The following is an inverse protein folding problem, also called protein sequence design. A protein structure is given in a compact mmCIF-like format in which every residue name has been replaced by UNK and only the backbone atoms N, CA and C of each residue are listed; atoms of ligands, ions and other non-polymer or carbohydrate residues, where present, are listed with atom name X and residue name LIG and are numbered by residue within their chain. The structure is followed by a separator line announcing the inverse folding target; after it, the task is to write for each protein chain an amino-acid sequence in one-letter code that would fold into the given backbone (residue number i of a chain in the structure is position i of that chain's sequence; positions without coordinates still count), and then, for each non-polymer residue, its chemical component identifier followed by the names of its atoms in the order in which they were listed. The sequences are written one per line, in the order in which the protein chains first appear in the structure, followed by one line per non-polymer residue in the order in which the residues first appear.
data_IF_636564990415
#
_entry.id   IF_636564990415
#
_cell.length_a   1.000
_cell.length_b   1.000
_cell.length_c   1.000
_cell.angle_alpha   90.00
_cell.angle_beta   90.00
_cell.angle_gamma   90.00
#
_symmetry.space_group_name_H-M   'P 1'
#
loop_
_entity.id
_entity.type
_entity.pdbx_description
1 polymer ?
#
# COMPACT_ATOMS: atom_id res chain seq x y z
N UNK A 1 11.21 74.01 28.22
CA UNK A 1 10.86 75.72 27.18
C UNK A 1 11.59 75.05 25.55
N UNK A 2 10.74 75.79 25.08
CA UNK A 2 10.56 76.13 23.83
C UNK A 2 11.80 76.53 22.94
N UNK A 3 12.06 76.10 21.81
CA UNK A 3 12.24 76.46 20.64
C UNK A 3 12.65 75.42 19.34
N UNK A 4 12.35 75.99 18.20
CA UNK A 4 12.60 75.26 17.09
C UNK A 4 13.13 75.87 15.70
N UNK A 5 13.00 74.95 15.03
CA UNK A 5 13.20 75.71 13.36
C UNK A 5 13.53 74.70 12.20
N UNK A 6 13.34 74.35 11.04
CA UNK A 6 12.41 74.36 9.94
C UNK A 6 13.35 75.04 9.06
N UNK A 7 12.98 74.93 7.53
CA UNK A 7 11.49 73.98 7.11
C UNK A 7 11.91 73.29 5.78
N UNK A 8 11.63 72.60 5.21
CA UNK A 8 11.30 71.86 3.54
C UNK A 8 10.45 70.69 3.72
N UNK A 9 9.40 70.05 3.26
CA UNK A 9 8.46 70.68 2.06
C UNK A 9 9.29 69.94 1.13
N UNK A 10 8.41 69.17 -0.10
CA UNK A 10 6.74 69.08 0.26
C UNK A 10 7.09 67.93 -0.93
N UNK A 11 5.75 67.16 -0.94
CA UNK A 11 4.22 67.22 -1.21
C UNK A 11 3.12 66.01 -0.84
N UNK A 12 2.05 66.31 -0.58
CA UNK A 12 1.24 65.27 -0.52
C UNK A 12 0.36 65.37 -1.92
N UNK A 13 -0.29 64.32 -2.72
CA UNK A 13 -1.94 63.68 -1.98
C UNK A 13 -2.45 62.43 -2.72
N UNK A 14 -3.27 61.92 -3.10
CA UNK A 14 -4.06 61.48 -1.87
C UNK A 14 -4.32 59.63 -2.39
N UNK A 15 -5.61 58.97 -1.53
CA UNK A 15 -5.58 57.82 -2.35
C UNK A 15 -6.43 57.06 -0.46
N UNK A 16 -7.63 57.03 -0.67
CA UNK A 16 -8.67 56.21 0.63
C UNK A 16 -9.22 54.90 -0.33
N UNK A 17 -9.23 54.12 0.69
CA UNK A 17 -10.51 52.94 0.37
C UNK A 17 -10.54 52.48 1.82
N UNK A 18 -11.85 51.90 1.91
CA UNK A 18 -12.57 51.55 3.15
C UNK A 18 -12.95 50.07 3.84
N UNK A 19 -12.96 49.59 4.44
CA UNK A 19 -13.65 48.48 5.69
C UNK A 19 -14.11 47.66 4.18
N UNK A 20 -13.29 46.06 5.05
CA UNK A 20 -13.89 44.88 4.91
C UNK A 20 -13.28 44.45 5.88
N UNK A 21 -14.14 43.78 7.19
CA UNK A 21 -13.64 43.07 8.31
C UNK A 21 -14.05 41.56 7.51
N UNK A 22 -13.00 41.12 7.40
CA UNK A 22 -12.75 39.35 6.48
C UNK A 22 -13.63 38.62 7.95
N UNK A 23 -14.65 38.83 8.25
CA UNK A 23 -15.09 37.17 8.47
C UNK A 23 -14.92 36.12 8.18
N UNK A 24 -14.17 35.07 8.64
CA UNK A 24 -14.01 33.92 8.27
C UNK A 24 -15.19 32.83 8.32
N UNK A 25 -15.45 32.38 6.95
CA UNK A 25 -17.08 31.89 6.72
C UNK A 25 -16.77 30.55 7.14
N UNK A 26 -17.74 29.98 8.07
CA UNK A 26 -17.86 28.51 8.38
C UNK A 26 -17.86 28.12 7.09
N UNK A 27 -17.06 27.19 6.50
CA UNK A 27 -17.22 26.34 4.98
C UNK A 27 -18.09 25.19 5.61
N UNK A 28 -19.00 25.24 4.95
CA UNK A 28 -20.25 24.44 5.26
C UNK A 28 -19.57 22.70 4.70
N UNK A 29 -18.89 22.87 3.83
CA UNK A 29 -18.31 21.44 3.30
C UNK A 29 -17.63 20.29 4.43
N UNK A 30 -17.22 20.86 5.56
CA UNK A 30 -16.74 20.37 6.50
C UNK A 30 -17.88 19.68 7.21
N UNK A 31 -19.19 20.18 7.42
CA UNK A 31 -20.58 19.34 8.05
C UNK A 31 -20.92 18.30 7.23
N UNK A 32 -20.45 18.38 5.64
CA UNK A 32 -20.59 17.29 4.60
C UNK A 32 -19.89 15.90 5.00
N UNK A 33 -18.80 16.00 5.83
CA UNK A 33 -17.81 14.73 6.57
C UNK A 33 -18.47 13.91 7.32
N UNK A 34 -19.99 14.54 8.30
CA UNK A 34 -20.43 13.76 9.20
C UNK A 34 -21.60 13.03 8.74
N UNK A 35 -21.85 13.08 7.80
CA UNK A 35 -23.22 12.14 7.17
C UNK A 35 -22.99 11.08 6.36
N UNK A 36 -21.58 10.88 6.13
CA UNK A 36 -21.61 9.25 5.50
C UNK A 36 -20.98 8.35 6.62
N UNK A 37 -21.49 7.32 6.06
CA UNK A 37 -20.98 6.07 7.37
C UNK A 37 -19.90 5.74 7.92
N UNK A 38 -19.32 5.33 9.37
CA UNK A 38 -18.03 5.23 9.42
C UNK A 38 -17.28 4.24 8.97
N UNK A 39 -17.77 3.44 8.21
CA UNK A 39 -16.90 2.81 7.09
C UNK A 39 -16.48 3.25 6.10
N UNK A 40 -17.16 3.67 5.32
CA UNK A 40 -17.70 4.46 3.72
C UNK A 40 -16.26 5.28 4.73
N UNK A 41 -16.32 6.05 5.70
CA UNK A 41 -15.04 7.46 5.59
C UNK A 41 -13.83 6.59 5.92
N UNK A 42 -13.82 5.18 6.63
CA UNK A 42 -12.16 4.58 6.78
C UNK A 42 -12.06 4.03 5.21
N UNK A 43 -12.61 3.90 4.36
CA UNK A 43 -12.28 3.30 3.15
C UNK A 43 -12.22 4.71 2.06
N UNK A 44 -12.69 5.88 2.18
CA UNK A 44 -13.09 6.93 1.89
C UNK A 44 -11.35 7.98 1.87
N UNK A 45 -10.51 7.18 3.18
CA UNK A 45 -10.08 7.58 3.72
C UNK A 45 -8.40 6.92 2.63
N UNK A 46 -8.30 6.31 3.03
CA UNK A 46 -7.48 4.97 2.56
C UNK A 46 -7.42 5.69 0.49
N UNK A 47 -8.68 5.39 -0.18
CA UNK A 47 -9.16 6.33 -1.28
C UNK A 47 -8.61 7.59 -1.71
N UNK A 48 -8.26 8.32 -0.27
CA UNK A 48 -7.43 9.77 -0.56
C UNK A 48 -5.99 9.78 -0.23
N UNK A 49 -5.53 8.81 0.26
CA UNK A 49 -3.84 8.60 0.79
C UNK A 49 -3.49 8.01 -0.47
N UNK A 50 -3.77 7.19 -1.42
CA UNK A 50 -3.93 6.38 -2.56
C UNK A 50 -3.39 7.60 -3.99
N UNK A 51 -4.05 8.53 -3.99
CA UNK A 51 -4.50 9.72 -4.49
C UNK A 51 -3.32 10.49 -4.68
N UNK A 52 -2.54 10.86 -2.52
CA UNK A 52 -1.62 11.11 -2.32
C UNK A 52 -0.39 10.20 -2.96
N UNK A 53 -0.34 9.04 -2.85
CA UNK A 53 0.93 8.71 -3.87
C UNK A 53 1.12 8.30 -5.12
N UNK A 54 -0.17 7.88 -6.05
CA UNK A 54 0.08 8.51 -6.93
C UNK A 54 0.41 9.79 -7.71
N UNK A 55 0.13 10.63 -7.31
CA UNK A 55 1.28 12.18 -7.21
C UNK A 55 2.15 12.18 -6.74
N UNK A 56 2.77 11.58 -5.61
CA UNK A 56 3.76 11.65 -5.22
C UNK A 56 4.75 10.53 -6.73
N UNK A 57 4.16 9.62 -7.15
CA UNK A 57 5.06 9.12 -7.90
C UNK A 57 5.03 9.67 -9.70
N UNK A 58 4.09 10.20 -10.19
CA UNK A 58 3.87 11.25 -10.76
C UNK A 58 5.10 12.50 -10.72
N UNK A 59 4.77 12.88 -9.73
CA UNK A 59 6.26 13.48 -9.13
C UNK A 59 7.73 12.84 -9.46
N UNK A 60 7.93 11.86 -9.03
CA UNK A 60 9.32 11.30 -9.07
C UNK A 60 9.66 10.97 -10.29
N UNK A 61 8.63 10.43 -11.43
CA UNK A 61 8.99 10.74 -12.16
C UNK A 61 9.40 11.49 -13.31
N UNK A 62 8.51 12.58 -13.45
CA UNK A 62 8.94 13.60 -13.90
C UNK A 62 10.25 14.64 -12.93
N UNK A 63 10.73 14.32 -12.22
CA UNK A 63 11.55 14.70 -11.52
C UNK A 63 13.06 13.90 -11.99
N UNK A 64 12.77 13.28 -11.78
CA UNK A 64 13.95 11.68 -13.00
C UNK A 64 14.44 12.18 -13.97
N UNK A 65 13.49 12.32 -15.28
CA UNK A 65 13.35 12.84 -16.15
C UNK A 65 13.70 14.38 -16.49
N UNK A 66 13.60 15.25 -15.23
CA UNK A 66 14.43 16.70 -15.18
C UNK A 66 15.99 16.77 -14.70
N UNK A 67 16.10 15.84 -13.68
CA UNK A 67 17.90 15.13 -13.67
C UNK A 67 18.80 14.53 -14.40
N UNK A 68 17.82 13.96 -15.55
CA UNK A 68 17.99 13.22 -16.73
C UNK A 68 18.87 14.09 -17.53
N UNK A 69 17.86 15.14 -18.11
CA UNK A 69 18.74 16.13 -18.65
C UNK A 69 19.64 17.19 -18.35
N UNK A 70 19.36 17.34 -17.04
CA UNK A 70 20.41 18.47 -16.23
C UNK A 70 21.91 17.42 -16.37
N UNK A 71 22.07 16.42 -16.23
CA UNK A 71 23.02 15.22 -16.45
C UNK A 71 23.75 15.62 -17.29
N UNK A 72 22.92 15.60 -18.82
CA UNK A 72 23.58 15.75 -20.54
C UNK A 72 23.50 16.58 -20.64
N UNK A 73 23.03 17.70 -19.94
CA UNK A 73 23.66 19.47 -20.18
C UNK A 73 24.74 19.35 -19.62
N UNK A 74 25.11 18.93 -18.14
CA UNK A 74 26.26 19.37 -17.76
C UNK A 74 27.43 18.27 -18.25
N UNK A 75 26.93 17.12 -18.59
CA UNK A 75 27.83 16.27 -18.97
C UNK A 75 28.75 16.98 -20.74
N UNK A 76 27.92 17.63 -21.44
CA UNK A 76 28.35 18.55 -22.52
C UNK A 76 29.56 19.14 -22.27
N UNK A 77 29.44 19.96 -21.07
CA UNK A 77 30.04 20.89 -20.94
C UNK A 77 31.32 20.90 -20.23
N UNK A 78 31.29 19.50 -19.30
CA UNK A 78 33.03 19.26 -19.10
C UNK A 78 34.15 19.16 -19.87
N UNK A 79 33.60 19.28 -21.26
CA UNK A 79 34.45 19.19 -22.24
C UNK A 79 35.56 17.42 -22.22
N UNK A 80 35.06 16.61 -21.47
CA UNK A 80 35.66 15.55 -21.50
C UNK A 80 34.73 14.57 -22.32
N UNK A 81 35.24 13.87 -23.67
CA UNK A 81 34.62 13.47 -24.59
C UNK A 81 33.72 12.10 -23.92
N UNK A 82 34.64 11.25 -23.03
CA UNK A 82 34.28 10.04 -22.40
C UNK A 82 32.34 10.04 -21.36
N UNK A 83 33.25 11.29 -20.39
CA UNK A 83 32.31 11.82 -19.66
C UNK A 83 31.07 12.43 -20.32
N UNK A 84 30.37 12.94 -21.62
CA UNK A 84 30.25 13.48 -22.21
C UNK A 84 28.85 12.59 -22.77
N UNK A 85 29.81 11.64 -23.63
CA UNK A 85 29.19 10.27 -23.93
C UNK A 85 28.04 9.78 -23.25
N UNK A 86 29.20 8.94 -21.92
CA UNK A 86 28.04 8.47 -20.87
C UNK A 86 26.98 8.60 -20.22
N UNK A 87 27.34 10.26 -19.78
CA UNK A 87 26.32 11.11 -19.20
C UNK A 87 24.76 11.13 -20.02
N UNK A 88 25.14 11.72 -21.11
CA UNK A 88 24.14 11.34 -22.31
C UNK A 88 23.30 9.73 -22.36
N UNK A 89 24.16 8.62 -22.19
CA UNK A 89 23.75 7.33 -22.55
C UNK A 89 23.07 7.31 -20.78
N UNK A 90 23.21 7.52 -20.06
CA UNK A 90 22.95 7.51 -18.46
C UNK A 90 21.56 8.12 -18.63
N UNK A 91 21.84 9.22 -18.50
CA UNK A 91 20.32 10.48 -19.05
C UNK A 91 19.00 9.81 -19.79
N UNK A 92 19.80 8.96 -20.75
CA UNK A 92 18.22 7.76 -21.79
C UNK A 92 17.97 6.85 -20.57
N UNK A 93 18.92 6.16 -19.64
CA UNK A 93 18.70 5.16 -18.57
C UNK A 93 17.64 6.18 -17.60
N UNK A 94 18.14 7.02 -17.15
CA UNK A 94 16.91 8.35 -16.10
C UNK A 94 16.13 8.38 -16.44
N UNK A 95 15.69 8.99 -17.90
CA UNK A 95 14.34 9.36 -18.53
C UNK A 95 13.34 8.36 -18.60
N UNK A 96 13.73 6.59 -18.83
CA UNK A 96 13.40 5.78 -19.08
C UNK A 96 12.59 5.13 -17.66
N UNK A 97 13.61 5.48 -16.84
CA UNK A 97 13.49 5.16 -15.15
C UNK A 97 12.22 6.01 -14.82
N UNK A 98 12.24 7.07 -15.06
CA UNK A 98 11.22 8.11 -14.89
C UNK A 98 9.75 7.75 -15.72
N UNK A 99 9.85 7.56 -16.86
CA UNK A 99 8.76 7.03 -17.64
C UNK A 99 7.84 5.83 -17.04
N UNK A 100 8.75 5.05 -16.93
CA UNK A 100 8.34 3.75 -15.74
C UNK A 100 7.49 3.90 -14.58
N UNK A 101 8.08 5.00 -13.52
CA UNK A 101 7.37 5.59 -12.41
C UNK A 101 6.55 6.26 -12.55
N UNK A 102 5.67 6.83 -13.94
CA UNK A 102 4.21 7.39 -14.51
C UNK A 102 3.33 6.33 -14.85
N UNK A 103 3.87 5.66 -15.64
CA UNK A 103 3.44 4.11 -16.34
C UNK A 103 2.63 3.63 -14.91
N UNK A 104 3.55 3.32 -13.97
CA UNK A 104 3.07 2.88 -12.66
C UNK A 104 2.39 3.30 -11.45
N UNK A 105 2.28 4.97 -11.61
CA UNK A 105 1.26 6.03 -11.00
C UNK A 105 0.12 5.64 -12.16
N UNK A 106 -0.31 5.19 -12.95
CA UNK A 106 -1.50 5.06 -14.05
C UNK A 106 -1.78 3.54 -13.38
N UNK A 107 -1.32 2.90 -13.47
CA UNK A 107 -1.75 1.74 -12.85
C UNK A 107 -2.16 1.42 -11.21
N UNK A 108 -1.45 2.39 -10.67
CA UNK A 108 -2.54 2.45 -9.21
C UNK A 108 -3.45 3.51 -9.03
N UNK A 109 -3.89 4.37 -9.99
CA UNK A 109 -5.40 4.96 -9.94
C UNK A 109 -6.49 4.10 -10.40
N UNK A 110 -5.65 2.79 -11.32
CA UNK A 110 -6.55 1.82 -12.19
C UNK A 110 -7.43 0.99 -10.71
N UNK A 111 -5.85 0.46 -9.80
CA UNK A 111 -6.43 -0.24 -8.71
C UNK A 111 -7.04 0.44 -7.66
N UNK A 112 -7.28 1.38 -7.14
CA UNK A 112 -7.58 2.87 -6.60
C UNK A 112 -9.57 2.79 -7.46
N UNK A 113 -9.25 2.36 -8.68
CA UNK A 113 -10.61 2.13 -9.07
C UNK A 113 -11.38 1.34 -9.08
N UNK A 114 -10.97 0.07 -8.86
CA UNK A 114 -11.54 -0.88 -7.65
C UNK A 114 -11.92 -0.53 -6.56
N UNK A 115 -11.12 0.10 -5.20
CA UNK A 115 -11.19 0.29 -4.34
C UNK A 115 -12.39 1.61 -4.33
N UNK A 116 -12.57 2.63 -5.49
CA UNK A 116 -13.76 3.54 -5.35
C UNK A 116 -15.20 2.59 -5.80
N UNK A 117 -15.09 1.54 -6.05
CA UNK A 117 -16.17 0.26 -6.26
C UNK A 117 -16.79 -0.03 -5.02
N UNK A 118 -16.14 -0.56 -4.68
CA UNK A 118 -16.41 -1.07 -2.90
C UNK A 118 -16.84 0.02 -2.02
N UNK A 119 -16.57 1.15 -1.72
CA UNK A 119 -16.88 2.27 -1.44
C UNK A 119 -18.39 2.64 -1.95
N UNK A 120 -18.43 2.79 -3.53
CA UNK A 120 -19.96 2.96 -3.55
C UNK A 120 -20.74 1.95 -3.69
N UNK A 121 -20.51 0.50 -3.55
CA UNK A 121 -21.32 -0.39 -3.11
C UNK A 121 -21.74 -0.75 -1.47
N UNK A 122 -20.63 0.15 -0.88
CA UNK A 122 -20.81 0.25 0.85
C UNK A 122 -22.00 1.46 0.94
N UNK A 123 -21.58 2.55 -0.12
CA UNK A 123 -22.74 3.67 0.09
C UNK A 123 -24.43 3.06 -0.06
N UNK A 124 -24.76 2.26 -1.31
CA UNK A 124 -25.80 2.17 -1.66
C UNK A 124 -26.56 0.97 -0.81
N UNK A 125 -25.42 0.07 -0.16
CA UNK A 125 -26.41 -0.48 1.09
C UNK A 125 -27.19 0.01 2.61
N UNK A 126 -26.90 1.40 2.39
CA UNK A 126 -27.43 1.91 3.46
C UNK A 126 -28.37 2.25 3.65
N UNK A 127 -28.97 3.04 2.55
CA UNK A 127 -30.64 3.32 2.37
C UNK A 127 -31.71 1.92 3.19
N UNK A 128 -30.74 0.54 2.98
CA UNK A 128 -31.43 -0.56 3.58
C UNK A 128 -31.24 -0.54 5.09
N UNK A 129 -30.14 -0.90 5.54
CA UNK A 129 -30.05 -0.41 6.91
C UNK A 129 -30.70 1.20 7.59
N UNK A 130 -30.83 1.95 7.20
CA UNK A 130 -31.28 3.04 7.72
C UNK A 130 -33.21 2.86 7.51
N UNK A 131 -33.51 1.99 6.59
CA UNK A 131 -34.89 1.66 6.66
C UNK A 131 -35.33 1.22 7.56
N UNK A 132 -34.32 -0.38 7.58
CA UNK A 132 -34.81 -1.47 8.62
C UNK A 132 -34.63 -0.69 10.35
N UNK A 133 -33.83 0.03 10.10
CA UNK A 133 -33.78 0.53 11.62
C UNK A 133 -34.85 1.69 12.20
N UNK A 134 -35.16 1.98 10.95
CA UNK A 134 -35.90 3.27 11.28
C UNK A 134 -37.52 2.90 11.61
N UNK A 135 -37.80 1.88 10.96
CA UNK A 135 -39.00 0.91 11.22
C UNK A 135 -39.59 -0.10 12.53
N UNK A 136 -37.71 -0.40 12.67
CA UNK A 136 -37.74 -0.75 14.68
C UNK A 136 -37.77 0.44 15.84
N UNK A 137 -37.53 1.48 15.06
CA UNK A 137 -37.81 2.57 16.21
C UNK A 137 -39.25 2.92 15.84
N UNK A 138 -40.19 2.99 14.68
CA UNK A 138 -41.15 3.11 14.47
C UNK A 138 -42.15 2.65 15.63
N UNK A 139 -42.47 1.02 15.15
CA UNK A 139 -42.31 -0.33 16.30
C UNK A 139 -42.00 0.02 17.68
N UNK A 140 -40.49 0.39 18.05
CA UNK A 140 -40.97 0.77 19.41
C UNK A 140 -41.27 1.98 20.35
N UNK A 141 -41.44 3.10 19.48
CA UNK A 141 -41.73 3.95 19.67
C UNK A 141 -43.83 3.86 19.60
N UNK A 142 -44.45 3.01 19.22
CA UNK A 142 -45.64 3.03 18.92
C UNK A 142 -46.22 1.58 20.44
N UNK A 143 -44.99 0.91 20.15
CA UNK A 143 -45.43 -0.36 21.62
C UNK A 143 -45.21 0.51 23.18
N UNK A 144 -44.92 1.51 23.49
CA UNK A 144 -44.83 2.25 24.16
C UNK A 144 -46.21 3.55 24.25
N UNK A 145 -46.65 3.52 23.60
CA UNK A 145 -47.39 4.73 23.66
C UNK A 145 -49.08 3.99 23.68
N UNK A 146 -49.24 3.34 22.38
CA UNK A 146 -50.74 2.42 22.04
C UNK A 146 -49.84 0.80 21.52
N UNK A 147 -49.74 -0.10 23.12
CA UNK A 147 -49.70 -0.98 22.46
C UNK A 147 -50.48 -2.23 21.97
N UNK A 148 -51.89 -1.49 21.86
CA UNK A 148 -52.66 -2.46 21.42
C UNK A 148 -53.35 -1.81 19.90
N UNK A 149 -52.53 -1.05 19.44
CA UNK A 149 -52.66 -0.37 17.53
C UNK A 149 -52.12 -1.33 17.11
N UNK A 150 -53.63 -1.82 16.53
CA UNK A 150 -53.31 -2.66 15.11
C UNK A 150 -52.60 -2.32 13.76
N UNK A 151 -52.17 -0.90 14.05
CA UNK A 151 -50.82 -0.55 12.87
C UNK A 151 -49.72 -1.27 13.46
N UNK A 152 -49.24 -1.69 14.72
CA UNK A 152 -48.32 -2.80 14.93
C UNK A 152 -48.07 -3.77 14.66
N UNK A 153 -49.22 -5.06 14.07
CA UNK A 153 -48.69 -5.94 13.07
C UNK A 153 -48.26 -5.69 12.13
N UNK A 154 -49.04 -4.22 11.33
CA UNK A 154 -48.27 -3.96 9.61
C UNK A 154 -46.96 -3.90 9.64
N UNK A 155 -46.19 -2.80 10.87
CA UNK A 155 -45.26 -2.53 11.17
C UNK A 155 -43.90 -3.79 11.59
N UNK A 156 -44.72 -4.68 11.53
CA UNK A 156 -43.51 -6.04 12.34
C UNK A 156 -43.53 -6.48 10.59
N UNK A 157 -44.66 -6.72 10.11
CA UNK A 157 -44.45 -7.32 9.05
C UNK A 157 -43.77 -6.89 7.86
N UNK A 158 -43.76 -5.50 7.99
CA UNK A 158 -42.92 -4.72 6.95
C UNK A 158 -41.22 -4.51 7.64
N UNK A 159 -41.19 -5.14 9.16
CA UNK A 159 -39.83 -4.79 9.42
C UNK A 159 -38.93 -6.19 9.02
N UNK A 160 -39.70 -7.60 9.15
CA UNK A 160 -39.22 -8.87 8.61
C UNK A 160 -39.41 -8.68 7.41
N UNK A 161 -39.77 -7.74 6.19
CA UNK A 161 -39.42 -7.78 5.19
C UNK A 161 -38.11 -7.04 4.97
N UNK A 162 -37.94 -5.72 6.05
CA UNK A 162 -36.83 -4.49 5.70
C UNK A 162 -35.71 -5.64 5.97
N UNK A 163 -36.05 -6.40 6.92
CA UNK A 163 -34.79 -7.69 7.86
C UNK A 163 -34.49 -8.56 6.25
N UNK A 164 -35.33 -8.79 5.23
CA UNK A 164 -35.18 -10.25 4.61
C UNK A 164 -34.08 -8.74 3.69
N UNK A 165 -35.00 -8.22 3.24
CA UNK A 165 -33.85 -7.25 2.09
C UNK A 165 -32.54 -6.56 2.55
N UNK A 166 -32.53 -5.98 3.68
CA UNK A 166 -31.22 -6.09 3.81
C UNK A 166 -30.24 -7.24 4.50
N UNK A 167 -30.99 -8.39 4.78
CA UNK A 167 -29.76 -9.49 4.79
C UNK A 167 -29.39 -9.53 3.12
N UNK A 168 -29.76 -9.79 2.02
CA UNK A 168 -29.29 -9.44 0.97
C UNK A 168 -28.66 -8.83 0.23
N UNK A 169 -28.71 -7.51 0.93
CA UNK A 169 -27.83 -6.29 0.62
C UNK A 169 -26.25 -6.44 1.23
N UNK A 170 -26.34 -6.60 3.22
CA UNK A 170 -25.34 -7.40 2.98
C UNK A 170 -24.48 -8.56 2.90
N UNK A 171 -25.51 -9.57 2.26
CA UNK A 171 -24.47 -10.61 1.46
C UNK A 171 -23.90 -10.05 0.23
N UNK A 172 -24.50 -9.44 -0.54
CA UNK A 172 -23.92 -8.56 -1.78
C UNK A 172 -22.60 -7.64 -1.74
N UNK A 173 -23.15 -7.37 -0.70
CA UNK A 173 -21.60 -5.85 0.24
C UNK A 173 -20.44 -7.02 0.52
N UNK A 174 -20.95 -7.82 0.97
CA UNK A 174 -19.33 -8.70 1.50
C UNK A 174 -18.77 -9.44 0.12
N UNK A 175 -20.09 -10.39 -0.65
CA UNK A 175 -19.09 -11.05 -1.67
C UNK A 175 -18.40 -9.64 -2.93
N UNK A 176 -18.95 -8.72 -2.83
CA UNK A 176 -18.42 -7.49 -4.19
C UNK A 176 -17.30 -7.32 -3.09
N UNK A 177 -16.99 -6.82 -1.89
CA UNK A 177 -15.94 -6.41 -1.13
C UNK A 177 -14.88 -7.58 -1.11
N UNK A 178 -14.98 -8.67 -1.01
CA UNK A 178 -14.21 -9.32 -1.42
C UNK A 178 -13.77 -9.57 -2.51
N UNK A 179 -14.48 -9.83 -3.39
CA UNK A 179 -13.71 -10.41 -4.93
C UNK A 179 -13.10 -8.95 -4.65
N UNK A 180 -13.52 -7.58 -5.05
CA UNK A 180 -12.79 -6.10 -5.54
C UNK A 180 -11.92 -5.70 -4.53
N UNK A 181 -11.64 -6.11 -3.17
CA UNK A 181 -10.66 -5.90 -2.52
C UNK A 181 -9.41 -7.39 -3.21
N UNK A 182 -9.59 -8.47 -3.51
CA UNK A 182 -8.32 -9.24 -4.21
C UNK A 182 -8.38 -8.33 -5.66
N UNK A 183 -9.27 -8.14 -6.46
CA UNK A 183 -9.32 -7.78 -7.99
C UNK A 183 -8.37 -6.40 -7.47
N UNK A 184 -8.34 -5.42 -6.50
CA UNK A 184 -7.73 -4.30 -6.24
C UNK A 184 -6.12 -4.55 -6.33
N UNK A 185 -5.68 -5.53 -5.11
CA UNK A 185 -4.24 -5.91 -4.64
C UNK A 185 -3.30 -6.67 -5.62
N UNK A 186 -4.29 -7.80 -6.61
CA UNK A 186 -3.93 -8.39 -7.27
C UNK A 186 -3.36 -7.28 -8.75
N UNK A 187 -3.99 -6.46 -8.98
CA UNK A 187 -3.51 -5.21 -10.11
C UNK A 187 -2.57 -4.38 -9.38
N UNK A 188 -2.49 -4.09 -8.27
CA UNK A 188 -1.79 -3.46 -7.32
C UNK A 188 0.07 -3.78 -7.53
N UNK A 189 -0.23 -5.51 -6.56
CA UNK A 189 0.98 -6.22 -6.47
C UNK A 189 1.75 -6.48 -8.32
N UNK A 190 1.06 -6.81 -8.70
CA UNK A 190 1.24 -7.07 -10.75
C UNK A 190 2.36 -5.92 -10.93
N UNK A 191 1.58 -4.82 -10.37
CA UNK A 191 1.97 -2.93 -11.34
C UNK A 191 3.76 -2.92 -10.27
N UNK A 192 3.46 -3.29 -9.15
CA UNK A 192 4.93 -3.31 -8.36
C UNK A 192 5.67 -4.67 -8.87
N UNK A 193 5.90 -5.10 -9.14
CA UNK A 193 6.34 -6.62 -9.71
C UNK A 193 6.91 -6.11 -11.21
N UNK A 194 6.06 -5.72 -11.96
CA UNK A 194 6.36 -5.04 -13.21
C UNK A 194 7.45 -3.87 -13.33
N UNK A 195 6.75 -2.86 -12.52
CA UNK A 195 7.90 -1.53 -12.01
C UNK A 195 9.46 -2.17 -11.50
N UNK A 196 9.55 -2.77 -10.55
CA UNK A 196 10.59 -3.33 -9.72
C UNK A 196 11.78 -4.38 -10.94
N UNK A 197 11.08 -4.89 -11.91
CA UNK A 197 11.67 -6.23 -12.52
C UNK A 197 12.25 -5.30 -13.70
N UNK A 198 11.28 -4.00 -14.39
CA UNK A 198 11.73 -3.03 -15.45
C UNK A 198 13.03 -2.41 -14.96
N UNK A 199 12.89 -1.83 -13.79
CA UNK A 199 14.05 -0.55 -13.45
C UNK A 199 15.37 -1.41 -12.67
N UNK A 200 14.94 -2.85 -12.40
CA UNK A 200 16.45 -4.10 -12.17
C UNK A 200 17.40 -4.05 -13.57
N UNK A 201 16.15 -4.23 -15.07
CA UNK A 201 16.54 -4.08 -16.41
C UNK A 201 17.54 -2.96 -16.48
N UNK A 202 16.79 -1.99 -16.43
CA UNK A 202 17.60 -0.43 -16.50
C UNK A 202 18.69 -0.11 -15.31
N UNK A 203 18.88 -0.84 -14.33
CA UNK A 203 19.61 -0.20 -13.33
C UNK A 203 21.08 -1.21 -14.13
N UNK A 204 20.70 -2.47 -14.44
CA UNK A 204 21.73 -3.29 -14.65
C UNK A 204 22.69 -2.55 -15.94
N UNK A 205 21.67 -2.04 -17.10
CA UNK A 205 22.18 -1.32 -18.29
C UNK A 205 22.70 0.09 -18.07
N UNK A 206 22.32 0.97 -17.07
CA UNK A 206 22.84 1.82 -16.83
C UNK A 206 24.20 1.73 -16.09
N UNK A 207 24.47 0.57 -15.06
CA UNK A 207 25.66 0.17 -14.69
C UNK A 207 26.88 -0.28 -15.59
N UNK A 208 26.74 -1.14 -16.71
CA UNK A 208 27.24 -1.06 -17.72
C UNK A 208 28.01 -0.21 -18.41
N UNK A 209 26.46 0.71 -19.29
CA UNK A 209 27.38 2.39 -19.49
C UNK A 209 28.64 3.03 -18.37
N UNK A 210 28.28 2.71 -17.14
CA UNK A 210 29.39 3.18 -16.55
C UNK A 210 30.87 2.61 -16.31
N UNK A 211 31.33 1.25 -16.84
CA UNK A 211 31.91 0.25 -17.17
C UNK A 211 32.95 0.93 -18.39
N UNK A 212 32.38 1.93 -19.19
CA UNK A 212 33.03 2.30 -20.18
C UNK A 212 33.80 3.55 -20.30
N UNK A 213 33.84 4.37 -18.84
CA UNK A 213 34.46 5.60 -17.98
C UNK A 213 35.91 5.20 -17.65
N UNK A 214 36.73 5.17 -17.64
CA UNK A 214 38.15 4.92 -17.34
C UNK A 214 37.91 6.00 -16.44
N UNK A 215 38.39 5.67 -14.68
CA UNK A 215 38.10 6.54 -13.71
C UNK A 215 39.77 6.34 -13.33
N UNK A 216 40.85 5.65 -13.98
CA UNK A 216 42.23 6.22 -13.92
C UNK A 216 42.96 7.46 -13.55
N UNK A 217 43.39 7.78 -12.54
CA UNK A 217 44.18 8.90 -12.37
C UNK A 217 45.12 9.43 -13.49
N UNK A 218 45.22 10.95 -13.95
CA UNK A 218 45.68 11.26 -15.10
C UNK A 218 47.32 11.95 -14.15
N UNK A 219 48.64 11.67 -14.84
CA UNK A 219 49.71 12.69 -13.91
C UNK A 219 49.38 14.04 -14.55
N UNK A 220 49.52 15.22 -13.23
CA UNK A 220 49.50 16.89 -13.81
C UNK A 220 50.32 17.00 -14.99
N UNK A 221 49.94 17.16 -16.37
CA UNK A 221 50.42 17.67 -17.86
C UNK A 221 50.36 16.58 -18.78
N UNK A 222 49.84 15.33 -18.45
CA UNK A 222 49.57 14.26 -19.28
C UNK A 222 48.19 14.62 -19.58
N UNK A 223 48.20 14.09 -20.74
CA UNK A 223 46.85 13.45 -21.43
C UNK A 223 46.12 12.62 -21.35
N UNK A 224 44.66 12.78 -20.95
CA UNK A 224 43.74 11.36 -21.09
C UNK A 224 43.64 10.44 -22.25
N UNK A 225 43.89 9.28 -22.51
CA UNK A 225 43.44 8.58 -23.34
C UNK A 225 42.04 8.83 -24.47
N UNK A 226 42.04 8.74 -25.20
CA UNK A 226 41.05 8.87 -26.62
C UNK A 226 39.93 8.18 -26.24
N UNK A 227 38.71 8.84 -26.22
CA UNK A 227 37.73 8.01 -26.01
C UNK A 227 37.33 6.92 -27.10
N UNK A 228 37.08 5.70 -26.76
CA UNK A 228 36.66 4.99 -27.99
C UNK A 228 35.24 4.38 -27.97
N UNK A 229 34.36 4.13 -26.78
CA UNK A 229 33.23 3.71 -26.59
C UNK A 229 31.90 3.62 -27.15
N UNK A 230 32.09 5.09 -27.87
CA UNK A 230 30.54 5.68 -28.51
C UNK A 230 30.05 4.03 -28.52
N UNK A 231 30.25 3.86 -29.68
CA UNK A 231 29.38 2.69 -30.25
C UNK A 231 28.72 1.27 -29.23
N UNK A 232 29.73 1.25 -28.93
CA UNK A 232 29.10 0.21 -27.47
C UNK A 232 28.40 0.96 -26.63
N UNK A 233 28.15 1.89 -26.07
CA UNK A 233 27.59 2.71 -25.10
C UNK A 233 26.16 2.95 -26.11
N UNK A 234 25.98 2.74 -27.27
CA UNK A 234 24.94 3.45 -27.92
C UNK A 234 24.18 1.27 -28.08
N UNK A 235 24.89 0.80 -28.09
CA UNK A 235 24.56 -1.08 -28.16
C UNK A 235 24.00 -1.00 -26.72
N UNK A 236 24.16 -0.27 -25.53
CA UNK A 236 23.93 -1.22 -24.37
C UNK A 236 22.40 -0.40 -24.28
N UNK A 237 22.00 0.67 -25.41
CA UNK A 237 21.24 1.43 -24.93
C UNK A 237 19.93 0.10 -25.81
N UNK A 238 20.80 0.11 -26.87
CA UNK A 238 19.81 -1.22 -28.05
C UNK A 238 19.13 -2.12 -26.56
N UNK A 239 20.49 -2.87 -26.33
CA UNK A 239 20.18 -3.59 -24.98
C UNK A 239 19.49 -3.98 -24.03
N UNK A 240 19.04 -2.33 -23.95
CA UNK A 240 18.16 -2.16 -22.49
C UNK A 240 16.42 -1.63 -23.26
N UNK A 241 16.73 -1.49 -24.48
CA UNK A 241 15.57 -1.78 -25.00
C UNK A 241 14.46 -3.15 -25.71
N UNK A 242 15.73 -3.79 -26.36
CA UNK A 242 15.44 -5.13 -26.61
C UNK A 242 15.22 -5.90 -25.20
N UNK A 243 15.66 -5.54 -23.77
CA UNK A 243 15.41 -6.30 -22.72
C UNK A 243 14.24 -6.05 -22.55
N UNK A 244 13.49 -4.81 -22.27
CA UNK A 244 12.56 -3.68 -21.88
C UNK A 244 11.00 -4.46 -22.64
N UNK A 245 11.03 -4.54 -24.19
CA UNK A 245 10.29 -4.90 -24.93
C UNK A 245 9.96 -6.34 -25.04
N UNK A 246 11.40 -6.98 -24.47
CA UNK A 246 11.52 -8.93 -24.71
C UNK A 246 10.52 -9.24 -23.28
N UNK A 247 10.70 -8.26 -22.26
CA UNK A 247 10.18 -8.66 -20.86
C UNK A 247 8.62 -9.00 -20.94
N UNK A 248 8.44 -9.67 -19.83
CA UNK A 248 6.69 -10.53 -19.59
C UNK A 248 6.67 -10.88 -18.17
N UNK A 249 5.64 -10.64 -17.72
CA UNK A 249 4.92 -10.92 -16.40
C UNK A 249 5.41 -12.60 -16.33
N UNK A 250 6.16 -12.82 -14.73
CA UNK A 250 6.47 -14.20 -14.81
C UNK A 250 4.91 -15.10 -14.03
N UNK A 251 4.72 -16.25 -14.45
CA UNK A 251 3.17 -16.83 -13.49
C UNK A 251 3.75 -17.35 -12.48
N UNK A 252 3.47 -16.59 -11.86
CA UNK A 252 3.59 -17.13 -10.16
C UNK A 252 1.66 -17.55 -9.72
N UNK A 253 1.79 -18.97 -10.09
CA UNK A 253 0.26 -19.81 -9.47
C UNK A 253 0.78 -19.88 -7.96
N UNK A 254 0.17 -18.51 -7.46
CA UNK A 254 -0.34 -18.07 -5.99
C UNK A 254 -1.51 -18.56 -5.82
N UNK A 255 -2.08 -19.99 -6.47
CA UNK A 255 -3.02 -21.11 -5.59
C UNK A 255 -3.01 -21.82 -4.57
N UNK A 256 -3.72 -21.29 -3.66
CA UNK A 256 -3.93 -21.73 -2.29
C UNK A 256 -4.57 -22.47 -2.62
N UNK A 257 -3.97 -24.20 -2.06
CA UNK A 257 -5.14 -25.63 -2.07
C UNK A 257 -6.04 -24.88 -1.39
N UNK A 258 -7.23 -25.94 -2.26
CA UNK A 258 -8.48 -25.87 -1.75
C UNK A 258 -9.30 -26.31 -0.15
N UNK A 259 -8.15 -27.13 0.27
CA UNK A 259 -8.26 -28.39 1.11
C UNK A 259 -8.09 -27.94 2.55
N UNK A 260 -7.64 -26.82 2.56
CA UNK A 260 -7.49 -25.92 3.55
C UNK A 260 -8.70 -25.28 4.03
N UNK A 261 -9.56 -24.82 3.34
CA UNK A 261 -10.63 -24.15 3.41
C UNK A 261 -11.65 -24.38 4.18
N UNK A 262 -11.70 -26.17 4.32
CA UNK A 262 -12.94 -26.60 4.56
C UNK A 262 -13.17 -27.18 5.89
N UNK A 263 -12.02 -27.69 6.53
CA UNK A 263 -11.76 -28.52 7.29
C UNK A 263 -12.61 -27.92 8.97
N UNK A 264 -12.64 -26.65 9.31
CA UNK A 264 -13.29 -26.00 10.43
C UNK A 264 -14.74 -25.22 10.29
N UNK A 265 -16.06 -26.03 9.06
CA UNK A 265 -16.95 -25.72 9.37
C UNK A 265 -18.01 -26.56 9.88
N UNK A 266 -17.33 -27.86 10.21
CA UNK A 266 -18.26 -28.89 10.97
C UNK A 266 -17.25 -29.76 12.19
N UNK A 267 -17.58 -28.18 13.40
CA UNK A 267 -16.87 -28.36 14.70
C UNK A 267 -18.36 -29.28 15.81
N UNK A 268 -18.48 -30.17 15.68
CA UNK A 268 -19.47 -31.25 16.94
C UNK A 268 -20.25 -30.45 17.73
N UNK A 269 -21.71 -30.27 17.55
CA UNK A 269 -22.19 -30.41 18.85
C UNK A 269 -22.00 -31.64 18.99
N UNK A 270 -22.23 -32.20 19.88
CA UNK A 270 -22.53 -33.44 21.21
C UNK A 270 -22.96 -33.30 22.62
N UNK A 271 -24.17 -33.57 22.72
CA UNK A 271 -25.26 -33.21 23.71
C UNK A 271 -24.92 -34.22 24.76
N UNK A 272 -24.48 -33.97 26.11
CA UNK A 272 -24.26 -34.59 26.89
C UNK A 272 -25.61 -35.35 27.65
N UNK A 273 -25.75 -36.83 27.91
CA UNK A 273 -26.72 -36.61 28.87
C UNK A 273 -26.75 -38.01 29.55
N UNK A 274 -26.64 -37.66 31.22
CA UNK A 274 -26.08 -38.57 32.05
C UNK A 274 -27.30 -39.56 32.12
N UNK A 275 -27.37 -40.69 33.37
CA UNK A 275 -27.49 -41.29 34.11
C UNK A 275 -26.70 -42.76 34.79
N UNK A 276 -27.52 -42.33 35.62
CA UNK A 276 -26.47 -44.00 36.81
C UNK A 276 -26.21 -45.30 36.96
N UNK A 277 -25.31 -45.49 37.17
CA UNK A 277 -25.64 -46.92 37.69
C UNK A 277 -24.20 -47.82 38.57
N UNK A 278 -24.83 -48.25 39.77
CA UNK A 278 -23.79 -48.32 41.39
C UNK A 278 -23.62 -49.60 41.59
N UNK A 279 -22.33 -49.47 42.47
CA UNK A 279 -22.61 -50.88 43.34
C UNK A 279 -20.94 -52.27 43.03
N UNK A 280 -20.29 -52.94 43.80
CA UNK A 280 -19.93 -52.43 45.05
C UNK A 280 -18.81 -53.26 45.50
N UNK A 281 -17.43 -53.05 45.95
CA UNK A 281 -16.39 -53.67 46.90
C UNK A 281 -15.53 -55.52 46.48
N UNK A 282 -14.14 -55.09 47.01
CA UNK A 282 -13.74 -56.02 47.55
C UNK A 282 -12.26 -56.54 46.85
N UNK A 283 -11.18 -56.71 47.91
CA UNK A 283 -10.44 -56.76 48.57
C UNK A 283 -9.17 -57.20 48.82
N UNK A 284 -8.46 -57.21 49.67
CA UNK A 284 -7.03 -57.33 50.32
C UNK A 284 -6.19 -57.75 49.30
N UNK A 285 -4.65 -57.90 49.33
CA UNK A 285 -3.47 -57.31 50.85
C UNK A 285 -2.35 -56.85 50.12
N UNK A 286 -1.63 -56.05 50.89
CA UNK A 286 0.11 -56.61 50.94
C UNK A 286 0.93 -56.10 49.92
N UNK A 287 2.06 -56.32 49.94
CA UNK A 287 2.77 -55.59 51.03
C UNK A 287 4.45 -55.18 50.42
N UNK A 288 4.97 -54.34 50.53
CA UNK A 288 5.41 -53.28 51.16
C UNK A 288 6.98 -52.53 50.92
N UNK A 289 7.05 -51.44 51.12
CA UNK A 289 8.58 -51.18 51.21
C UNK A 289 9.46 -51.00 49.69
N UNK A 290 10.95 -50.36 49.57
CA UNK A 290 10.93 -48.60 49.99
C UNK A 290 11.91 -48.45 49.31
N UNK A 291 11.72 -46.74 49.24
CA UNK A 291 13.10 -45.70 49.23
C UNK A 291 14.05 -46.10 48.08
N UNK A 292 14.08 -44.84 47.19
CA UNK A 292 15.31 -43.67 47.18
C UNK A 292 16.44 -44.15 47.41
N UNK A 293 17.25 -43.86 46.76
CA UNK A 293 17.76 -42.81 45.29
C UNK A 293 19.26 -42.28 45.61
N UNK A 294 20.28 -42.25 43.97
CA UNK A 294 20.38 -41.32 44.14
C UNK A 294 21.72 -40.79 42.81
N UNK A 295 21.95 -39.27 41.94
CA UNK A 295 21.93 -38.83 40.83
C UNK A 295 23.53 -39.73 40.37
N UNK A 296 23.24 -39.39 38.98
CA UNK A 296 24.80 -39.48 38.16
C UNK A 296 24.88 -38.88 36.88
N UNK A 297 25.86 -37.87 36.64
CA UNK A 297 25.63 -36.74 35.65
C UNK A 297 27.41 -36.75 35.30
N UNK A 298 27.48 -37.18 33.81
CA UNK A 298 28.75 -37.20 33.29
C UNK A 298 28.09 -36.03 31.98
N UNK A 299 28.89 -35.54 31.45
CA UNK A 299 29.50 -35.22 30.64
C UNK A 299 31.07 -35.24 29.74
N UNK A 300 30.86 -35.24 28.83
CA UNK A 300 32.55 -35.41 28.39
C UNK A 300 32.71 -34.95 26.83
N UNK A 301 34.07 -33.95 26.57
CA UNK A 301 34.42 -32.99 25.83
C UNK A 301 34.97 -34.09 24.65
N UNK A 302 35.58 -33.86 23.47
CA UNK A 302 36.35 -34.74 22.60
C UNK A 302 37.01 -34.04 21.16
N UNK A 303 37.75 -32.50 21.28
CA UNK A 303 37.91 -32.17 20.32
C UNK A 303 39.67 -32.62 19.99
N UNK A 304 39.45 -32.74 18.64
CA UNK A 304 40.98 -32.08 17.98
C UNK A 304 40.87 -32.31 16.50
N UNK A 305 41.79 -31.55 15.87
CA UNK A 305 42.58 -31.42 14.48
C UNK A 305 43.99 -32.11 14.00
N UNK A 306 43.82 -32.30 12.68
CA UNK A 306 44.98 -32.72 12.30
C UNK A 306 45.32 -31.93 11.31
N UNK A 307 46.26 -31.72 10.41
CA UNK A 307 46.39 -30.67 9.26
C UNK A 307 47.71 -31.04 7.84
N UNK A 308 47.04 -30.48 7.00
CA UNK A 308 47.82 -30.60 5.73
C UNK A 308 49.14 -31.14 5.72
N UNK A 309 49.07 -32.09 4.29
CA UNK A 309 50.89 -31.22 3.52
C UNK A 309 50.31 -31.83 2.20
N UNK A 310 51.37 -31.97 1.37
CA UNK A 310 51.04 -31.51 -0.31
C UNK A 310 51.91 -32.56 -1.20
N UNK A 311 51.76 -31.64 -2.34
CA UNK A 311 52.11 -32.37 -3.61
C UNK A 311 52.23 -33.49 -3.93
N UNK A 312 51.55 -33.78 -5.05
CA UNK A 312 52.25 -34.77 -6.33
C UNK A 312 51.76 -34.72 -7.67
#
# INVERSE_FOLDING_TARGET
MNRSLSIRSNHRRNGSQNTSTKRTGFSFNSLRGNIQPELSRKLYRIIKSENNLITAHETAGRERISIATQLSEWGEQTNDAAVSDVSDKVGVILSELGEQEDQYAHSLDDARGVLKHIRNTEKSVQPSRDGKDKIADEIAKLKMKEPQSARLVVLEQELVRAEAENLVAEAQLTNITRQKLKEAYEAEFAATIERAEKQIILAKHGRRLLQLLDDSPVVPGDMRPAYHHAQQARQILNDAEDDLRDWRPEQDDFAVDPSDSVSNARGKQSVGHDDDAHIVAGSATGDRAARESDAGSVVSDGTRQGEALAAH
#
